data_IF_606965113402
#
_entry.id   IF_606965113402
#
_cell.length_a   1.000
_cell.length_b   1.000
_cell.length_c   1.000
_cell.angle_alpha   90.00
_cell.angle_beta   90.00
_cell.angle_gamma   90.00
#
_symmetry.space_group_name_H-M   'P 1'
#
loop_
_entity.id
_entity.type
_entity.pdbx_description
1 polymer ?
#
# COMPACT_ATOMS: atom_id res chain seq x y z
N UNK A 1 3.08 -13.18 -5.44
CA UNK A 1 3.13 -12.02 -5.81
C UNK A 1 4.16 -10.88 -5.61
N UNK A 2 4.26 -10.25 -6.17
CA UNK A 2 5.53 -9.16 -6.35
C UNK A 2 5.11 -7.75 -6.27
N UNK A 3 5.69 -6.78 -5.39
CA UNK A 3 5.73 -5.50 -6.30
C UNK A 3 7.09 -5.20 -6.87
N UNK A 4 6.56 -4.41 -8.25
CA UNK A 4 7.58 -4.48 -9.43
C UNK A 4 7.44 -2.77 -9.69
N UNK A 5 8.73 -2.02 -9.86
CA UNK A 5 8.76 -1.06 -10.77
C UNK A 5 9.33 -1.35 -11.91
N UNK A 6 8.60 -1.12 -13.15
CA UNK A 6 9.23 -1.90 -14.42
C UNK A 6 10.06 -3.25 -14.28
N UNK A 7 11.15 -3.45 -14.10
CA UNK A 7 11.50 -4.45 -13.98
C UNK A 7 12.63 -5.07 -12.71
N UNK A 8 12.22 -4.12 -11.94
CA UNK A 8 12.75 -4.09 -10.42
C UNK A 8 11.77 -4.61 -9.80
N UNK A 9 12.18 -5.83 -8.62
CA UNK A 9 11.14 -6.09 -7.61
C UNK A 9 11.23 -4.99 -6.24
N UNK A 10 10.66 -4.50 -6.04
CA UNK A 10 10.26 -3.78 -4.77
C UNK A 10 9.95 -3.91 -3.91
N UNK A 11 9.40 -5.33 -3.59
CA UNK A 11 9.05 -5.74 -2.60
C UNK A 11 8.92 -7.22 -3.21
N UNK A 12 8.69 -8.47 -2.49
CA UNK A 12 8.15 -9.68 -2.32
C UNK A 12 6.96 -9.81 -1.69
N UNK A 13 5.44 -10.71 -1.59
CA UNK A 13 4.75 -10.80 -1.32
C UNK A 13 5.31 -11.57 0.30
N UNK A 14 5.29 -11.14 1.74
CA UNK A 14 5.58 -12.33 2.71
C UNK A 14 7.12 -11.66 3.23
N UNK A 15 7.62 -11.06 2.89
CA UNK A 15 9.05 -10.33 3.21
C UNK A 15 9.19 -8.97 3.96
N UNK A 16 9.44 -8.99 4.98
CA UNK A 16 9.44 -7.70 5.95
C UNK A 16 10.71 -6.98 5.49
N UNK A 17 11.73 -7.54 4.55
CA UNK A 17 12.56 -6.77 3.47
C UNK A 17 11.88 -6.01 2.25
N UNK A 18 12.10 -5.06 2.43
CA UNK A 18 11.70 -4.03 1.49
C UNK A 18 13.04 -3.32 0.35
N UNK A 19 12.97 -3.39 -0.60
CA UNK A 19 14.58 -2.97 -1.61
C UNK A 19 14.80 -2.03 -0.73
N UNK A 20 15.96 -1.64 -1.03
CA UNK A 20 16.95 -0.07 -1.00
C UNK A 20 16.52 0.55 -1.32
N UNK A 21 16.13 0.28 -3.09
CA UNK A 21 15.32 1.23 -3.90
C UNK A 21 14.16 2.14 -3.57
N UNK A 22 13.33 1.34 -2.92
CA UNK A 22 11.83 1.69 -2.43
C UNK A 22 12.10 2.52 -0.73
N UNK A 23 13.35 2.58 -0.46
CA UNK A 23 13.30 2.70 1.01
C UNK A 23 12.73 3.93 0.58
N UNK A 24 11.94 4.72 2.04
CA UNK A 24 11.46 5.96 2.32
C UNK A 24 12.81 6.40 2.89
N UNK A 25 13.06 7.63 2.67
CA UNK A 25 14.19 8.71 2.76
C UNK A 25 13.20 9.64 3.29
N UNK A 26 14.54 10.82 4.16
CA UNK A 26 13.47 12.02 4.04
C UNK A 26 13.50 13.32 3.69
N UNK A 27 13.81 13.05 1.86
CA UNK A 27 13.61 13.90 0.67
C UNK A 27 12.02 13.05 0.14
N UNK A 28 11.91 11.80 0.32
CA UNK A 28 10.86 11.11 -0.55
C UNK A 28 9.32 12.23 0.12
N UNK A 29 8.75 12.34 -1.37
CA UNK A 29 7.57 13.52 -0.81
C UNK A 29 6.23 12.47 -1.66
N UNK A 30 6.24 11.25 -2.71
CA UNK A 30 5.29 10.59 -2.84
C UNK A 30 5.56 9.64 -2.42
N UNK A 31 4.70 8.44 -1.23
CA UNK A 31 4.87 7.21 -0.85
C UNK A 31 3.76 6.72 -1.32
N UNK A 32 4.22 5.51 -1.61
CA UNK A 32 3.06 4.32 -1.90
C UNK A 32 2.85 3.02 -0.42
N UNK A 33 2.05 3.34 0.00
CA UNK A 33 1.76 2.67 1.19
C UNK A 33 0.87 1.39 0.46
N UNK A 34 1.32 -0.06 0.96
CA UNK A 34 0.70 -1.14 0.22
C UNK A 34 0.56 -1.79 1.80
N UNK A 35 -0.86 -2.49 1.82
CA UNK A 35 -1.40 -3.39 2.98
C UNK A 35 -1.65 -4.45 2.13
N UNK A 36 -1.60 -5.37 2.50
CA UNK A 36 -2.47 -6.72 1.99
C UNK A 36 -3.19 -7.22 3.24
N UNK A 37 -4.39 -7.93 3.03
CA UNK A 37 -5.42 -8.55 3.31
C UNK A 37 -5.25 -10.15 3.61
N UNK A 38 -4.73 -10.52 4.32
CA UNK A 38 -4.68 -12.43 3.93
C UNK A 38 -5.90 -13.12 3.91
N UNK A 39 -5.85 -14.34 2.93
CA UNK A 39 -7.54 -15.23 3.58
C UNK A 39 -7.86 -15.67 4.45
N UNK A 40 -8.94 -15.83 4.74
CA UNK A 40 -9.47 -15.83 6.11
C UNK A 40 -9.78 -14.81 7.05
N UNK A 41 -10.25 -13.99 6.80
CA UNK A 41 -10.98 -12.90 7.73
C UNK A 41 -12.20 -12.48 7.28
N UNK A 42 -13.23 -11.65 7.82
CA UNK A 42 -14.42 -11.24 7.21
C UNK A 42 -14.24 -10.46 6.22
N UNK A 43 -14.78 -10.31 5.52
CA UNK A 43 -15.47 -9.41 4.24
C UNK A 43 -15.11 -7.55 4.47
N UNK A 44 -15.42 -7.18 5.45
CA UNK A 44 -15.66 -6.09 5.88
C UNK A 44 -14.02 -5.67 6.45
N UNK A 45 -13.25 -6.53 6.69
CA UNK A 45 -11.92 -6.58 7.42
C UNK A 45 -11.07 -5.52 6.30
N UNK A 46 -10.88 -5.75 4.88
CA UNK A 46 -10.82 -4.64 4.26
C UNK A 46 -10.65 -3.52 4.21
N UNK A 47 -11.96 -2.78 4.46
CA UNK A 47 -12.93 -1.63 4.34
C UNK A 47 -12.04 -0.84 6.01
N UNK A 48 -12.44 -1.52 7.04
CA UNK A 48 -12.04 -1.52 8.32
C UNK A 48 -10.56 -1.14 8.20
N UNK A 49 -9.75 -1.72 7.81
CA UNK A 49 -8.04 -1.45 7.58
C UNK A 49 -8.14 -0.59 6.92
N UNK A 50 -8.87 -0.12 5.89
CA UNK A 50 -8.40 1.07 4.77
C UNK A 50 -8.68 1.82 5.48
N UNK A 51 -9.79 2.52 6.34
CA UNK A 51 -10.12 3.46 6.54
C UNK A 51 -9.31 3.70 7.96
N UNK A 52 -8.91 3.29 8.53
CA UNK A 52 -7.73 3.57 9.82
C UNK A 52 -6.33 3.47 9.36
N UNK A 53 -5.91 3.49 8.06
CA UNK A 53 -4.91 3.72 7.56
C UNK A 53 -4.75 4.56 7.12
N UNK A 54 -6.07 5.29 6.42
CA UNK A 54 -6.27 6.50 5.71
C UNK A 54 -6.29 7.66 6.57
N UNK A 55 -7.07 7.73 7.62
CA UNK A 55 -7.17 8.25 9.26
C UNK A 55 -5.67 8.37 9.99
N UNK A 56 -5.16 7.11 10.06
CA UNK A 56 -3.81 7.86 10.53
C UNK A 56 -3.19 8.34 9.80
N UNK A 57 -3.00 8.03 8.30
CA UNK A 57 -1.95 8.62 7.88
C UNK A 57 -1.99 10.26 7.47
N UNK A 58 -3.32 10.65 7.50
CA UNK A 58 -3.93 12.31 7.57
C UNK A 58 -3.51 12.36 9.25
N UNK A 59 -3.76 12.09 9.89
CA UNK A 59 -3.92 12.50 11.41
C UNK A 59 -1.91 12.50 11.82
N UNK A 60 -1.24 11.67 11.78
CA UNK A 60 -0.15 11.55 12.41
C UNK A 60 1.21 12.46 11.30
N UNK A 61 0.79 12.19 9.65
CA UNK A 61 1.78 12.80 8.76
C UNK A 61 1.12 13.92 7.89
N UNK A 62 -0.26 14.64 8.78
CA UNK A 62 -0.67 15.68 7.62
C UNK A 62 -0.92 15.66 5.94
N UNK A 63 -1.08 13.80 6.03
CA UNK A 63 -0.62 13.66 4.51
C UNK A 63 -1.96 13.88 3.38
N UNK A 64 -1.70 13.86 2.13
CA UNK A 64 -2.72 14.05 1.68
C UNK A 64 -2.89 12.66 1.04
N UNK A 65 -3.57 12.07 1.28
CA UNK A 65 -3.92 10.46 1.26
C UNK A 65 -4.85 10.39 -0.27
N UNK A 66 -4.50 9.56 -1.53
CA UNK A 66 -5.42 8.68 -2.18
C UNK A 66 -5.19 7.47 -1.70
N UNK A 67 -6.24 6.76 -1.51
CA UNK A 67 -5.89 5.38 -1.35
C UNK A 67 -7.40 4.29 -1.89
N UNK A 68 -7.58 3.58 -2.81
CA UNK A 68 -7.79 2.27 -3.15
C UNK A 68 -7.77 0.79 -2.52
N UNK A 69 -8.83 0.17 -2.81
CA UNK A 69 -8.71 -1.19 -2.49
C UNK A 69 -8.78 -1.66 -3.80
N UNK A 70 -7.66 -3.04 -3.90
CA UNK A 70 -7.44 -3.80 -4.83
C UNK A 70 -7.75 -5.21 -4.55
N UNK A 71 -8.61 -5.87 -5.36
CA UNK A 71 -9.44 -7.28 -5.88
C UNK A 71 -9.90 -8.06 -6.35
N UNK A 72 -9.87 -9.20 -6.75
CA UNK A 72 -10.02 -9.76 -7.98
C UNK A 72 -11.00 -9.38 -9.22
N UNK A 73 -11.94 -8.79 -8.53
CA UNK A 73 -12.66 -7.89 -9.46
C UNK A 73 -12.34 -6.38 -10.01
N UNK A 74 -11.49 -5.73 -8.74
CA UNK A 74 -11.09 -4.37 -9.33
C UNK A 74 -9.01 -4.57 -9.51
N UNK A 75 -8.97 -5.29 -10.41
CA UNK A 75 -6.80 -5.43 -10.97
C UNK A 75 -6.15 -4.11 -10.54
N UNK A 76 -6.70 -3.00 -11.11
CA UNK A 76 -5.68 -1.82 -11.14
C UNK A 76 -6.19 -0.34 -10.75
N UNK A 77 -4.98 0.29 -10.83
CA UNK A 77 -5.55 1.70 -10.10
C UNK A 77 -4.61 2.53 -11.27
N UNK A 78 -5.18 3.76 -11.82
CA UNK A 78 -4.31 4.39 -12.52
C UNK A 78 -3.99 5.95 -11.39
N UNK A 79 -3.47 6.08 -11.38
CA UNK A 79 -2.62 7.41 -10.26
C UNK A 79 -2.38 8.57 -11.63
N UNK A 80 -2.95 10.06 -11.43
CA UNK A 80 -2.46 11.18 -12.29
C UNK A 80 -2.05 12.23 -11.54
#
# INVERSE_FOLDING_TARGET
MSYADGDIVVTRHFVWKQSRHAIIAPESKNIFFISEILGELPPETAGIVHEALVEGLRNFFNAKVRSDILDAGRRSIRIK
#
